data_IF_937745626851
#
_entry.id   IF_937745626851
#
_cell.length_a   1.000
_cell.length_b   1.000
_cell.length_c   1.000
_cell.angle_alpha   90.00
_cell.angle_beta   90.00
_cell.angle_gamma   90.00
#
_symmetry.space_group_name_H-M   'P 1'
#
loop_
_entity.id
_entity.type
_entity.pdbx_description
1 polymer ?
#
# COMPACT_ATOMS: atom_id res chain seq x y z
N UNK A 1 -35.73 -88.01 -17.98
CA UNK A 1 -34.87 -87.10 -19.22
C UNK A 1 -35.55 -85.16 -18.94
N UNK A 2 -34.91 -85.17 -17.89
CA UNK A 2 -35.15 -83.72 -17.37
C UNK A 2 -34.07 -82.35 -17.61
N UNK A 3 -34.45 -81.63 -18.49
CA UNK A 3 -33.72 -80.57 -19.17
C UNK A 3 -34.22 -79.83 -17.50
N UNK A 4 -32.48 -78.95 -17.03
CA UNK A 4 -32.24 -77.97 -16.35
C UNK A 4 -32.42 -76.75 -16.79
N UNK A 5 -32.96 -75.86 -16.29
CA UNK A 5 -33.12 -74.22 -16.83
C UNK A 5 -32.07 -73.65 -16.23
N UNK A 6 -30.71 -72.81 -16.98
CA UNK A 6 -29.98 -72.22 -16.80
C UNK A 6 -30.37 -71.06 -15.99
N UNK A 7 -29.63 -70.67 -14.70
CA UNK A 7 -29.76 -69.66 -14.32
C UNK A 7 -29.18 -68.35 -14.78
N UNK A 8 -29.82 -67.38 -15.28
CA UNK A 8 -29.52 -65.98 -15.66
C UNK A 8 -28.41 -65.51 -14.42
N UNK A 9 -27.31 -64.62 -15.72
CA UNK A 9 -26.71 -64.56 -15.03
C UNK A 9 -26.46 -63.21 -14.81
N UNK A 10 -27.52 -62.33 -13.40
CA UNK A 10 -28.04 -60.85 -13.39
C UNK A 10 -26.27 -60.24 -13.00
N UNK A 11 -25.67 -59.38 -14.10
CA UNK A 11 -24.62 -58.65 -13.71
C UNK A 11 -25.04 -57.53 -12.88
N UNK A 12 -25.33 -57.51 -11.56
CA UNK A 12 -24.87 -56.06 -11.34
C UNK A 12 -24.08 -55.04 -11.51
N UNK A 13 -24.94 -53.55 -12.39
CA UNK A 13 -23.77 -52.68 -12.45
C UNK A 13 -22.95 -52.17 -11.21
N UNK A 14 -21.93 -52.74 -11.09
CA UNK A 14 -20.78 -51.56 -10.49
C UNK A 14 -21.21 -50.20 -11.00
N UNK A 15 -22.07 -49.49 -9.89
CA UNK A 15 -22.09 -47.76 -9.54
C UNK A 15 -20.71 -47.38 -9.50
N UNK A 16 -19.94 -46.68 -10.60
CA UNK A 16 -18.77 -46.11 -10.57
C UNK A 16 -19.54 -45.32 -9.68
N UNK A 17 -18.89 -45.03 -8.37
CA UNK A 17 -18.81 -43.97 -7.61
C UNK A 17 -17.79 -42.74 -8.49
N UNK A 18 -19.11 -41.57 -8.37
CA UNK A 18 -18.46 -40.31 -8.27
C UNK A 18 -17.63 -40.61 -7.16
N UNK A 19 -16.04 -40.57 -7.26
CA UNK A 19 -14.91 -40.57 -6.80
C UNK A 19 -15.17 -38.89 -6.61
N UNK A 20 -15.52 -38.18 -5.86
CA UNK A 20 -15.05 -36.80 -6.00
C UNK A 20 -13.77 -36.82 -6.51
N UNK A 21 -13.76 -35.71 -7.52
CA UNK A 21 -12.35 -35.29 -7.91
C UNK A 21 -12.21 -33.70 -6.99
N UNK A 22 -12.35 -34.38 -5.44
CA UNK A 22 -11.92 -33.03 -4.57
C UNK A 22 -10.42 -32.72 -4.97
N UNK A 23 -10.55 -31.62 -5.86
CA UNK A 23 -9.03 -31.18 -6.62
C UNK A 23 -8.78 -30.86 -4.64
N UNK A 24 -7.50 -31.76 -4.60
CA UNK A 24 -6.66 -31.32 -3.58
C UNK A 24 -6.17 -29.62 -4.24
N UNK A 25 -6.88 -28.95 -3.89
CA UNK A 25 -5.99 -27.73 -3.82
C UNK A 25 -4.35 -27.67 -2.77
N UNK A 26 -3.76 -28.04 -3.78
CA UNK A 26 -2.32 -28.82 -2.87
C UNK A 26 -2.09 -27.32 -2.70
N UNK A 27 -2.25 -26.70 -1.00
CA UNK A 27 -1.77 -25.67 -0.89
C UNK A 27 -0.47 -25.44 -0.73
N UNK A 28 -0.17 -24.28 -1.72
CA UNK A 28 1.42 -23.91 -1.78
C UNK A 28 2.08 -24.08 -0.59
N UNK A 29 2.99 -24.26 0.09
CA UNK A 29 3.75 -24.49 1.40
C UNK A 29 3.88 -23.11 1.70
N UNK A 30 3.63 -22.82 3.26
CA UNK A 30 3.26 -21.34 3.79
C UNK A 30 4.88 -20.38 3.42
N UNK A 31 5.94 -21.20 3.23
CA UNK A 31 7.48 -20.57 2.72
C UNK A 31 7.02 -19.82 1.28
N UNK A 32 6.66 -20.46 0.42
CA UNK A 32 6.45 -19.86 -1.28
C UNK A 32 5.28 -18.86 -1.28
N UNK A 33 4.23 -19.12 -0.38
CA UNK A 33 3.26 -18.07 0.23
C UNK A 33 3.85 -16.80 0.76
N UNK A 34 4.40 -16.74 1.81
CA UNK A 34 5.11 -15.73 2.54
C UNK A 34 6.12 -14.88 1.74
N UNK A 35 7.30 -15.53 1.00
CA UNK A 35 8.39 -14.91 0.14
C UNK A 35 7.26 -14.19 -1.09
N UNK A 36 6.39 -14.91 -1.50
CA UNK A 36 5.24 -13.94 -2.72
C UNK A 36 5.27 -13.14 -2.16
N UNK A 37 4.10 -12.97 -0.86
CA UNK A 37 4.11 -11.73 -0.02
C UNK A 37 5.17 -10.59 -0.46
N UNK A 38 5.99 -11.21 0.36
CA UNK A 38 7.04 -10.33 0.56
C UNK A 38 7.30 -9.55 -0.80
N UNK A 39 7.73 -10.43 -2.12
CA UNK A 39 7.87 -9.80 -3.53
C UNK A 39 7.06 -8.75 -3.62
N UNK A 40 5.49 -9.33 -2.94
CA UNK A 40 4.34 -8.44 -4.00
C UNK A 40 4.75 -6.92 -2.99
N UNK A 41 5.03 -6.94 -1.90
CA UNK A 41 5.44 -5.35 -1.09
C UNK A 41 6.50 -4.68 -1.47
N UNK A 42 7.76 -5.54 -2.04
CA UNK A 42 8.76 -4.60 -2.70
C UNK A 42 8.29 -3.87 -4.08
N UNK A 43 7.11 -4.81 -4.95
CA UNK A 43 6.65 -3.60 -5.86
C UNK A 43 6.02 -2.57 -5.89
N UNK A 44 4.97 -3.01 -4.74
CA UNK A 44 4.01 -1.87 -4.02
C UNK A 44 5.04 -0.71 -3.71
N UNK A 45 6.00 -0.94 -2.98
CA UNK A 45 6.96 -0.06 -2.45
C UNK A 45 7.51 0.51 -3.35
N UNK A 46 8.50 0.05 -4.43
CA UNK A 46 8.95 1.16 -5.79
C UNK A 46 7.47 1.60 -6.49
N UNK A 47 6.21 1.09 -6.68
CA UNK A 47 5.39 2.16 -6.71
C UNK A 47 4.92 3.55 -6.21
N UNK A 48 4.95 2.88 -4.76
CA UNK A 48 4.93 4.12 -3.66
C UNK A 48 6.09 5.22 -3.53
N UNK A 49 7.61 4.54 -4.13
CA UNK A 49 8.80 5.59 -4.33
C UNK A 49 8.67 6.79 -5.48
N UNK A 50 8.15 6.06 -6.40
CA UNK A 50 7.84 6.78 -7.65
C UNK A 50 7.14 7.84 -8.13
N UNK A 51 5.50 7.21 -7.37
CA UNK A 51 4.63 8.36 -6.67
C UNK A 51 5.41 9.65 -5.84
N UNK A 52 6.41 9.20 -4.68
CA UNK A 52 6.42 10.10 -3.82
C UNK A 52 7.63 10.93 -4.79
N UNK A 53 8.83 10.51 -5.17
CA UNK A 53 9.45 11.52 -6.01
C UNK A 53 9.05 12.27 -6.75
N UNK A 54 7.88 11.87 -7.21
CA UNK A 54 7.47 12.71 -8.59
C UNK A 54 6.60 13.66 -7.55
N UNK A 55 5.97 13.23 -6.74
CA UNK A 55 5.41 14.82 -6.01
C UNK A 55 6.53 15.46 -5.31
N UNK A 56 7.26 14.69 -4.91
CA UNK A 56 8.39 15.97 -4.09
C UNK A 56 9.38 16.34 -4.98
N UNK A 57 9.28 16.07 -6.53
CA UNK A 57 9.67 17.38 -7.70
C UNK A 57 8.82 18.32 -8.25
N UNK A 58 7.63 17.87 -8.17
CA UNK A 58 6.59 19.24 -8.58
C UNK A 58 5.47 19.77 -7.91
N UNK A 59 5.70 19.26 -6.72
CA UNK A 59 4.79 20.07 -5.23
C UNK A 59 4.63 21.28 -5.16
N UNK A 60 5.91 22.30 -5.69
CA UNK A 60 5.63 23.54 -5.71
C UNK A 60 5.07 24.12 -7.35
N UNK A 61 4.36 23.51 -8.01
CA UNK A 61 3.94 23.74 -8.88
C UNK A 61 2.35 23.03 -8.86
N UNK A 62 1.93 22.30 -8.12
CA UNK A 62 0.70 21.51 -8.48
C UNK A 62 0.66 22.33 -7.30
N UNK A 63 -1.33 22.32 -7.74
CA UNK A 63 -2.25 22.89 -6.22
C UNK A 63 -2.34 21.84 -5.20
N UNK A 64 -1.91 23.16 -4.51
CA UNK A 64 -1.92 22.24 -2.42
C UNK A 64 -2.72 21.37 -2.67
N UNK A 65 -3.72 21.21 -2.85
CA UNK A 65 -4.76 20.36 -2.40
C UNK A 65 -4.22 18.94 -3.24
N UNK A 66 -4.12 19.29 -4.40
CA UNK A 66 -3.51 18.15 -5.35
C UNK A 66 -2.20 17.31 -4.78
N UNK A 67 -1.13 18.02 -4.93
CA UNK A 67 -0.07 17.67 -4.12
C UNK A 67 -0.19 16.77 -2.85
N UNK A 68 -1.35 17.36 -1.90
CA UNK A 68 -1.48 16.86 -0.42
C UNK A 68 -2.66 15.50 -1.07
N UNK A 69 -3.23 15.70 -2.08
CA UNK A 69 -3.86 13.97 -2.44
C UNK A 69 -3.09 13.13 -2.85
N UNK A 70 -2.45 13.14 -3.67
CA UNK A 70 -1.23 12.16 -4.56
C UNK A 70 0.08 11.76 -3.05
N UNK A 71 -0.26 12.59 -2.16
CA UNK A 71 1.09 12.01 -0.93
C UNK A 71 0.08 11.34 -0.49
N UNK A 72 -1.35 11.32 0.37
CA UNK A 72 -1.97 10.54 1.01
C UNK A 72 -2.58 9.50 0.73
N UNK A 73 -2.51 9.33 -1.25
CA UNK A 73 -2.85 8.28 -2.28
C UNK A 73 -1.25 6.92 -1.89
N UNK A 74 0.01 8.47 -1.79
CA UNK A 74 0.71 7.16 -1.16
C UNK A 74 1.11 6.63 -0.08
N UNK A 75 0.72 7.30 0.84
CA UNK A 75 0.51 6.77 1.96
C UNK A 75 -0.27 5.53 2.14
N UNK A 76 -1.44 5.74 1.55
CA UNK A 76 -2.48 4.62 1.21
C UNK A 76 -1.58 3.35 0.43
N UNK A 77 -0.77 3.40 -0.52
CA UNK A 77 -0.19 2.25 -1.02
C UNK A 77 1.09 1.65 0.66
N UNK A 78 1.79 2.63 0.57
CA UNK A 78 2.67 1.95 1.96
C UNK A 78 2.28 1.58 2.84
N UNK A 79 1.15 1.96 3.49
CA UNK A 79 0.09 0.90 4.25
C UNK A 79 -0.02 -0.65 4.10
N UNK A 80 -0.52 -0.35 3.09
CA UNK A 80 -1.21 -1.37 2.00
C UNK A 80 0.76 -2.64 2.03
N UNK A 81 1.61 -2.00 1.63
CA UNK A 81 3.25 -2.83 1.43
C UNK A 81 3.28 -3.31 3.04
N UNK A 82 3.12 -2.58 4.06
CA UNK A 82 3.12 -2.86 5.31
C UNK A 82 2.84 -4.00 5.76
N UNK A 83 1.26 -3.90 5.09
CA UNK A 83 0.22 -5.17 5.52
C UNK A 83 0.99 -6.45 5.20
N UNK A 84 1.29 -6.35 3.54
CA UNK A 84 1.78 -7.37 3.12
C UNK A 84 2.99 -8.14 3.75
N UNK A 85 3.78 -7.16 3.98
CA UNK A 85 4.80 -7.82 4.95
C UNK A 85 4.77 -8.08 6.27
N UNK A 86 3.47 -7.58 6.99
CA UNK A 86 3.64 -8.51 7.98
C UNK A 86 2.94 -9.64 8.12
N UNK A 87 2.27 -9.82 6.97
CA UNK A 87 1.11 -10.90 6.64
C UNK A 87 2.60 -11.89 6.06
N UNK A 88 3.68 -11.51 5.23
CA UNK A 88 4.69 -12.64 4.80
C UNK A 88 5.74 -12.60 6.04
N UNK A 89 5.65 -12.28 6.51
CA UNK A 89 7.09 -12.21 7.44
C UNK A 89 6.10 -13.20 8.26
N UNK A 90 5.02 -12.82 8.89
CA UNK A 90 3.99 -13.67 10.28
C UNK A 90 4.38 -15.11 9.41
N UNK A 91 3.52 -15.67 8.06
CA UNK A 91 3.73 -17.07 7.86
C UNK A 91 4.90 -17.72 7.72
N UNK A 92 6.24 -16.68 7.64
CA UNK A 92 7.46 -17.48 7.69
C UNK A 92 7.74 -17.68 8.85
N UNK A 93 7.68 -16.81 9.87
CA UNK A 93 7.82 -16.90 11.24
C UNK A 93 7.11 -18.35 12.00
N UNK A 94 6.21 -18.22 11.83
CA UNK A 94 5.18 -19.76 12.19
C UNK A 94 5.64 -21.10 11.62
N UNK A 95 6.63 -21.00 10.77
CA UNK A 95 7.25 -22.39 10.20
C UNK A 95 8.21 -22.66 11.47
N UNK A 96 9.27 -21.32 11.50
CA UNK A 96 10.43 -21.85 12.85
C UNK A 96 9.56 -22.41 14.20
N UNK A 97 8.11 -23.09 14.54
CA UNK A 97 7.79 -23.51 15.44
C UNK A 97 7.96 -25.31 15.32
N UNK A 98 8.36 -25.04 16.30
CA UNK A 98 9.00 -27.30 16.42
C UNK A 98 7.97 -28.20 16.09
N UNK A 99 7.19 -27.47 16.37
CA UNK A 99 5.63 -28.41 15.77
C UNK A 99 5.69 -29.22 14.67
N UNK A 100 6.55 -28.46 13.37
CA UNK A 100 6.61 -29.00 11.97
C UNK A 100 7.55 -30.00 11.99
N UNK A 101 7.53 -31.13 12.17
CA UNK A 101 7.51 -32.19 12.46
C UNK A 101 9.12 -33.37 10.99
N UNK A 102 9.41 -32.17 10.65
CA UNK A 102 10.76 -32.66 9.59
C UNK A 102 11.28 -30.67 9.33
N UNK A 103 12.63 -30.53 9.90
CA UNK A 103 13.40 -29.48 10.26
C UNK A 103 13.94 -29.40 8.52
N UNK A 104 13.30 -28.32 7.83
CA UNK A 104 13.79 -27.78 6.75
C UNK A 104 15.25 -28.20 6.36
N UNK A 105 15.52 -28.51 5.40
CA UNK A 105 16.83 -28.33 4.71
C UNK A 105 17.72 -27.33 5.27
N UNK A 106 18.94 -27.62 5.44
CA UNK A 106 19.69 -26.15 5.90
C UNK A 106 19.69 -24.75 4.70
N UNK A 107 19.29 -25.02 3.26
CA UNK A 107 18.92 -24.48 2.79
C UNK A 107 17.56 -23.82 2.76
N UNK A 108 16.80 -23.82 3.09
CA UNK A 108 15.46 -23.95 3.20
C UNK A 108 15.22 -22.51 4.32
N UNK A 109 15.94 -22.89 5.01
CA UNK A 109 16.40 -21.97 6.02
C UNK A 109 16.94 -21.13 6.10
N UNK A 110 18.27 -20.60 5.31
CA UNK A 110 19.28 -19.56 4.69
C UNK A 110 18.22 -19.08 4.62
N UNK A 111 17.83 -19.53 3.60
CA UNK A 111 16.72 -18.81 2.16
C UNK A 111 15.02 -17.91 2.73
N UNK A 112 14.15 -18.55 3.85
CA UNK A 112 13.72 -17.85 5.34
C UNK A 112 14.59 -16.64 5.88
N UNK A 113 15.48 -17.00 6.38
CA UNK A 113 16.15 -16.00 6.75
C UNK A 113 16.48 -15.00 6.37
N UNK A 114 17.13 -14.87 5.07
CA UNK A 114 17.29 -14.08 4.01
C UNK A 114 15.80 -13.06 3.60
N UNK A 115 15.33 -13.88 2.97
CA UNK A 115 13.80 -13.31 3.30
C UNK A 115 12.96 -12.30 4.79
N UNK A 116 13.47 -12.94 5.37
CA UNK A 116 12.87 -12.32 6.30
C UNK A 116 13.64 -10.70 6.89
N UNK A 117 14.95 -11.22 7.14
CA UNK A 117 16.36 -9.55 6.66
C UNK A 117 15.52 -8.73 5.90
N UNK A 118 15.42 -9.41 4.55
CA UNK A 118 14.73 -8.06 3.35
C UNK A 118 13.59 -7.58 3.73
N UNK A 119 12.62 -8.56 3.92
CA UNK A 119 11.48 -7.94 4.68
C UNK A 119 11.37 -6.79 5.82
N UNK A 120 12.23 -7.21 6.84
CA UNK A 120 12.86 -6.53 7.73
C UNK A 120 13.30 -4.94 7.60
N UNK A 121 14.33 -4.83 6.62
CA UNK A 121 14.92 -4.09 5.91
C UNK A 121 14.29 -2.95 5.14
N UNK A 122 13.03 -3.63 4.55
CA UNK A 122 11.93 -2.78 3.53
C UNK A 122 10.93 -2.35 4.30
N UNK A 123 10.68 -2.91 5.50
CA UNK A 123 9.90 -2.78 6.50
C UNK A 123 10.48 -0.87 7.08
N UNK A 124 11.69 -0.82 7.07
CA UNK A 124 12.41 0.17 7.95
C UNK A 124 12.19 0.97 6.80
N UNK A 125 12.58 1.31 5.40
CA UNK A 125 12.32 1.80 4.31
C UNK A 125 10.55 2.43 4.17
N UNK A 126 9.72 1.56 4.48
CA UNK A 126 8.48 1.89 4.25
C UNK A 126 8.06 3.01 5.62
N UNK A 127 8.35 2.95 6.53
CA UNK A 127 8.58 4.07 7.70
C UNK A 127 9.03 4.78 7.52
N UNK A 128 10.41 4.93 6.80
CA UNK A 128 11.15 6.14 6.71
C UNK A 128 10.46 7.27 5.27
N UNK A 129 9.89 6.27 4.51
CA UNK A 129 9.31 7.02 3.61
C UNK A 129 7.58 7.79 3.98
N UNK A 130 6.84 6.89 4.81
CA UNK A 130 5.42 7.28 5.66
C UNK A 130 6.38 8.76 6.38
N UNK A 131 7.42 8.78 7.04
CA UNK A 131 7.56 10.12 8.12
C UNK A 131 7.98 10.85 6.92
N UNK A 132 8.94 10.72 5.30
CA UNK A 132 8.66 11.54 4.59
C UNK A 132 7.43 12.13 4.00
N UNK A 133 6.15 11.36 3.78
CA UNK A 133 5.13 11.75 3.22
C UNK A 133 4.91 12.97 4.43
N UNK A 134 4.68 12.19 5.50
CA UNK A 134 4.06 13.46 6.40
C UNK A 134 4.76 14.88 6.61
N UNK A 135 6.05 14.71 6.41
CA UNK A 135 6.74 16.07 6.48
C UNK A 135 6.35 16.68 5.29
N UNK A 136 6.42 16.22 3.99
CA UNK A 136 5.93 16.65 2.64
C UNK A 136 4.25 17.32 2.83
N UNK A 137 3.39 16.99 3.25
CA UNK A 137 1.97 17.16 3.70
C UNK A 137 2.08 18.58 4.56
N UNK A 138 2.49 18.23 5.51
CA UNK A 138 3.39 19.58 6.81
C UNK A 138 3.86 20.79 5.73
N UNK A 139 4.80 20.70 4.36
CA UNK A 139 5.62 21.37 4.02
C UNK A 139 4.51 22.22 3.37
N UNK A 140 3.81 21.59 2.20
CA UNK A 140 2.71 21.86 1.20
C UNK A 140 1.56 22.99 1.93
N UNK A 141 1.37 22.55 3.62
CA UNK A 141 0.39 23.11 4.41
C UNK A 141 0.36 24.49 4.80
N UNK A 142 2.16 24.62 4.98
CA UNK A 142 2.58 25.59 5.81
C UNK A 142 2.77 26.56 4.57
N UNK A 143 3.15 26.55 3.16
CA UNK A 143 3.10 27.27 2.15
C UNK A 143 2.20 27.37 1.96
N UNK A 144 1.16 26.71 1.72
CA UNK A 144 -0.72 27.16 1.62
C UNK A 144 -0.97 28.43 2.65
N UNK A 145 -0.58 27.95 3.57
CA UNK A 145 -1.14 29.15 4.94
C UNK A 145 0.06 30.33 4.71
N UNK A 146 1.39 30.35 4.04
CA UNK A 146 1.83 31.28 4.27
C UNK A 146 1.48 32.43 2.91
N UNK A 147 1.30 31.40 1.79
CA UNK A 147 0.17 32.44 0.42
C UNK A 147 -0.95 33.32 0.80
N UNK A 148 -1.78 32.24 1.77
CA UNK A 148 -2.71 33.15 2.15
C UNK A 148 -2.54 34.28 2.51
N UNK A 149 -1.46 33.95 4.02
CA UNK A 149 -1.00 35.34 4.62
C UNK A 149 -1.08 36.45 3.74
N UNK A 150 0.06 36.09 2.80
CA UNK A 150 0.59 37.36 1.43
C UNK A 150 -0.15 37.69 0.82
N UNK A 151 -1.10 37.26 0.19
CA UNK A 151 -2.54 37.47 -0.63
C UNK A 151 -3.46 38.52 0.56
N UNK A 152 -3.60 38.25 1.77
CA UNK A 152 -4.48 38.69 2.45
C UNK A 152 -3.86 40.20 3.05
N UNK A 153 -2.33 40.06 3.73
CA UNK A 153 -1.44 41.17 3.57
C UNK A 153 -1.56 41.88 2.29
N UNK A 154 -1.56 41.59 0.88
CA UNK A 154 -1.44 42.41 -0.21
C UNK A 154 -2.71 43.04 -0.57
N UNK A 155 -4.23 42.67 -0.59
CA UNK A 155 -5.39 42.77 -0.26
C UNK A 155 -5.61 43.97 1.03
N UNK A 156 -5.24 44.02 1.90
CA UNK A 156 -5.14 45.09 2.71
C UNK A 156 -4.41 46.08 2.51
N UNK A 157 -3.44 45.79 2.05
CA UNK A 157 -2.27 47.18 1.42
C UNK A 157 -3.20 47.95 0.02
N UNK A 158 -3.83 47.39 -0.69
CA UNK A 158 -4.81 47.70 -1.28
C UNK A 158 -5.75 48.71 -1.21
N UNK A 159 -6.74 48.09 -0.40
CA UNK A 159 -7.78 48.51 0.37
C UNK A 159 -7.47 50.08 1.32
N UNK A 160 -5.82 50.31 2.02
CA UNK A 160 -5.60 50.92 2.97
C UNK A 160 -5.10 52.26 2.13
N UNK A 161 -4.08 51.86 0.87
CA UNK A 161 -3.85 52.60 -0.42
C UNK A 161 -5.23 53.65 -0.87
N UNK A 162 -5.92 52.48 -1.59
CA UNK A 162 -7.41 53.20 -1.66
C UNK A 162 -8.10 54.32 -0.90
N UNK A 163 -8.22 53.85 0.69
CA UNK A 163 -8.84 54.59 1.58
C UNK A 163 -7.54 56.18 1.36
N UNK A 164 -6.45 56.10 1.86
CA UNK A 164 -5.36 57.09 1.84
C UNK A 164 -5.80 58.20 0.58
N UNK A 165 -6.00 57.42 -1.06
CA UNK A 165 -6.62 58.51 -1.92
C UNK A 165 -7.68 59.31 -1.99
N UNK A 166 -8.53 58.44 -1.76
CA UNK A 166 -10.18 59.10 -1.20
C UNK A 166 -10.45 59.75 -0.31
N UNK A 167 -9.53 59.89 1.01
CA UNK A 167 -9.55 60.91 1.89
C UNK A 167 -8.89 62.04 1.43
N UNK A 168 -7.37 61.74 0.46
CA UNK A 168 -6.65 62.98 -0.01
C UNK A 168 -7.46 63.88 -1.04
N UNK A 169 -7.89 62.94 -1.91
CA UNK A 169 -8.96 63.77 -2.84
C UNK A 169 -10.01 64.07 -2.34
N UNK A 170 -10.66 64.08 -1.29
CA UNK A 170 -11.37 64.58 -0.63
C UNK A 170 -11.55 66.10 -0.01
N UNK A 171 -10.34 66.14 1.20
CA UNK A 171 -9.73 67.09 1.71
C UNK A 171 -9.24 68.01 0.47
N UNK A 172 -8.75 67.77 -0.55
CA UNK A 172 -8.41 68.65 -1.76
C UNK A 172 -9.77 69.61 -2.00
N UNK A 173 -10.87 68.68 -2.01
CA UNK A 173 -12.03 69.29 -2.64
C UNK A 173 -12.66 70.20 -1.38
N UNK A 174 -12.45 69.98 -0.18
CA UNK A 174 -12.76 70.77 0.99
C UNK A 174 -11.84 71.73 1.11
N UNK A 175 -10.89 71.72 0.75
CA UNK A 175 -9.58 73.29 0.76
C UNK A 175 -9.46 74.33 -0.34
N UNK A 176 -10.24 73.94 -1.62
CA UNK A 176 -10.23 74.56 -2.41
C UNK A 176 -11.62 75.35 -2.85
#
# INVERSE_FOLDING_TARGET
MGKRPTRGNVRRGAGVGKKDAMTLAIAQPPVVTGASLVNAACLKYQEALDKFKRVEAEWQTLPTQEAVMLVVETQGILRETRQLLDQGTSQMTGMNSPEWGEAPGQTTRNEVVECLQNAHDLGNRVDDLLAGCDRLIETCLAHQEAYERYQTGKALCIVLVGAILTIGVALYFLLR
#
